data_IF_999061612869
#
_entry.id   IF_999061612869
#
_cell.length_a   1.000
_cell.length_b   1.000
_cell.length_c   1.000
_cell.angle_alpha   90.00
_cell.angle_beta   90.00
_cell.angle_gamma   90.00
#
_symmetry.space_group_name_H-M   'P 1'
#
loop_
_entity.id
_entity.type
_entity.pdbx_description
1 polymer ?
#
# COMPACT_ATOMS: atom_id res chain seq x y z
N UNK A 1 -23.56 -16.54 18.02
CA UNK A 1 -23.71 -16.20 16.82
C UNK A 1 -22.59 -15.28 16.09
N UNK A 2 -21.44 -15.28 15.07
CA UNK A 2 -20.89 -14.72 14.01
C UNK A 2 -21.52 -14.19 12.56
N UNK A 3 -21.26 -13.36 11.98
CA UNK A 3 -21.82 -12.69 10.77
C UNK A 3 -20.19 -12.18 10.45
N UNK A 4 -20.09 -12.48 8.73
CA UNK A 4 -19.54 -11.93 8.23
C UNK A 4 -19.41 -11.04 7.22
N UNK A 5 -19.32 -9.73 6.82
CA UNK A 5 -19.77 -8.72 6.67
C UNK A 5 -18.30 -8.31 5.53
N UNK A 6 -18.61 -8.34 3.78
CA UNK A 6 -18.24 -7.78 2.89
C UNK A 6 -18.50 -6.15 2.44
N UNK A 7 -17.08 -5.21 2.61
CA UNK A 7 -16.75 -4.20 2.71
C UNK A 7 -16.19 -4.07 1.00
N UNK A 8 -17.12 -3.45 -0.15
CA UNK A 8 -16.74 -3.69 -1.49
C UNK A 8 -17.20 -2.92 -2.26
N UNK A 9 -16.66 -1.46 -2.23
CA UNK A 9 -17.24 -0.03 -3.04
C UNK A 9 -16.44 0.15 -3.79
N UNK A 10 -17.17 0.96 -5.01
CA UNK A 10 -16.18 1.41 -6.58
C UNK A 10 -14.91 2.66 -5.81
N UNK A 11 -15.57 3.13 -4.79
CA UNK A 11 -14.23 4.36 -3.84
C UNK A 11 -13.49 3.80 -3.39
N UNK A 12 -13.71 2.54 -3.11
CA UNK A 12 -12.32 1.79 -1.97
C UNK A 12 -10.84 1.39 -3.31
N UNK A 13 -10.55 2.30 -3.64
CA UNK A 13 -9.45 1.72 -4.66
C UNK A 13 -8.29 3.18 -4.46
N UNK A 14 -7.39 2.57 -5.02
CA UNK A 14 -5.96 3.79 -5.68
C UNK A 14 -5.20 3.76 -6.29
N UNK A 15 -4.43 4.57 -7.13
CA UNK A 15 -3.49 4.17 -8.00
C UNK A 15 -2.61 4.42 -7.31
N UNK A 16 -1.55 3.92 -8.07
CA UNK A 16 0.15 3.67 -6.98
C UNK A 16 1.17 3.43 -8.23
N UNK A 17 1.90 3.71 -8.27
CA UNK A 17 3.09 3.39 -9.06
C UNK A 17 4.27 2.74 -8.35
N UNK A 18 4.71 1.47 -8.50
CA UNK A 18 5.64 0.73 -8.06
C UNK A 18 6.61 -0.18 -9.05
N UNK A 19 7.86 -1.01 -8.19
CA UNK A 19 7.96 -1.75 -9.20
C UNK A 19 8.80 -2.97 -8.55
N UNK A 20 7.90 -4.67 -8.92
CA UNK A 20 8.84 -5.76 -8.32
C UNK A 20 10.02 -5.59 -8.04
N UNK A 21 10.90 -6.18 -7.16
CA UNK A 21 12.20 -6.07 -7.41
C UNK A 21 12.70 -8.16 -6.80
N UNK A 22 13.08 -8.64 -8.17
CA UNK A 22 13.50 -9.82 -7.94
C UNK A 22 14.21 -10.36 -7.78
N UNK A 23 16.01 -9.71 -8.13
CA UNK A 23 17.29 -9.99 -7.38
C UNK A 23 17.82 -8.68 -6.79
N UNK A 24 19.66 -9.02 -6.95
CA UNK A 24 19.94 -7.67 -6.88
C UNK A 24 20.71 -6.90 -7.73
N UNK A 25 19.93 -7.47 -9.17
CA UNK A 25 20.41 -7.11 -10.85
C UNK A 25 18.90 -6.43 -11.48
N UNK A 26 17.98 -7.20 -10.82
CA UNK A 26 16.60 -7.17 -12.10
C UNK A 26 15.61 -7.27 -11.42
N UNK A 27 14.95 -6.03 -11.35
CA UNK A 27 13.70 -5.39 -11.22
C UNK A 27 12.64 -5.42 -12.36
N UNK A 28 11.47 -4.99 -12.04
CA UNK A 28 10.41 -4.13 -13.79
C UNK A 28 10.53 -2.90 -13.40
N UNK A 29 10.53 -2.28 -14.89
CA UNK A 29 10.68 -0.94 -14.82
C UNK A 29 8.99 -0.10 -13.81
N UNK A 30 9.31 1.17 -13.49
CA UNK A 30 8.74 1.90 -13.07
C UNK A 30 7.15 1.94 -13.44
N UNK A 31 5.66 0.94 -12.71
CA UNK A 31 4.78 1.41 -13.75
C UNK A 31 3.69 2.00 -12.00
N UNK A 32 2.65 1.82 -13.11
CA UNK A 32 1.02 1.96 -12.65
C UNK A 32 0.53 1.13 -12.80
N UNK A 33 -0.53 0.92 -11.51
CA UNK A 33 -1.99 -0.28 -10.89
C UNK A 33 -3.05 1.01 -10.60
N UNK A 34 -4.30 0.35 -10.56
CA UNK A 34 -5.42 0.66 -10.10
C UNK A 34 -5.60 -0.45 -9.27
N UNK A 35 -5.88 -0.56 -7.62
CA UNK A 35 -5.92 -1.41 -6.72
C UNK A 35 -7.44 -1.02 -6.25
N UNK A 36 -8.10 -1.76 -6.38
CA UNK A 36 -9.27 -2.53 -5.91
C UNK A 36 -8.87 -2.87 -4.32
N UNK A 37 -9.78 -2.46 -3.43
CA UNK A 37 -9.91 -2.67 -2.14
C UNK A 37 -11.03 -3.08 -1.32
N UNK A 38 -11.07 -4.72 -1.23
CA UNK A 38 -12.22 -5.51 -0.01
C UNK A 38 -12.02 -6.02 1.08
N UNK A 39 -12.83 -5.62 1.73
CA UNK A 39 -12.34 -6.32 3.15
C UNK A 39 -13.43 -7.32 3.43
N UNK A 40 -13.65 -8.16 4.20
CA UNK A 40 -14.17 -8.97 4.75
C UNK A 40 -14.08 -9.10 6.40
N UNK A 41 -14.76 -8.90 7.12
CA UNK A 41 -14.60 -9.04 8.18
C UNK A 41 -15.60 -9.70 9.04
N UNK A 42 -15.12 -10.68 9.75
CA UNK A 42 -16.16 -11.71 10.51
C UNK A 42 -15.90 -11.31 12.06
N UNK A 43 -17.14 -11.24 12.60
CA UNK A 43 -17.37 -10.95 14.22
C UNK A 43 -18.33 -11.31 14.82
N UNK A 44 -18.18 -11.33 16.30
CA UNK A 44 -19.47 -12.00 16.92
C UNK A 44 -20.57 -10.92 16.80
N UNK A 45 -21.75 -11.33 16.78
CA UNK A 45 -23.04 -10.59 17.04
C UNK A 45 -23.69 -10.13 18.34
N UNK A 46 -23.22 -8.64 18.78
CA UNK A 46 -23.92 -8.20 20.12
C UNK A 46 -25.66 -8.77 20.25
N UNK A 47 -26.17 -8.66 21.53
CA UNK A 47 -27.49 -8.67 21.94
C UNK A 47 -28.48 -7.47 21.28
N UNK A 48 -27.73 -6.54 20.75
CA UNK A 48 -28.44 -5.46 20.21
C UNK A 48 -28.55 -5.86 18.44
N UNK A 49 -27.74 -6.54 17.96
CA UNK A 49 -27.83 -7.11 16.78
C UNK A 49 -26.99 -6.61 15.78
N UNK A 50 -25.97 -5.99 16.59
CA UNK A 50 -24.65 -5.41 16.01
C UNK A 50 -23.32 -5.68 15.69
N UNK A 51 -22.21 -5.95 14.91
CA UNK A 51 -21.53 -6.33 15.30
C UNK A 51 -20.17 -4.81 16.21
N UNK A 52 -19.94 -4.20 14.98
CA UNK A 52 -19.37 -2.95 14.81
C UNK A 52 -20.06 -2.21 13.98
N UNK A 53 -19.56 -0.56 13.76
CA UNK A 53 -19.62 0.54 13.27
C UNK A 53 -19.49 0.56 11.89
N UNK A 54 -20.32 -0.07 10.91
CA UNK A 54 -19.74 -0.14 9.77
C UNK A 54 -19.24 0.98 8.95
N UNK A 55 -19.98 2.20 9.30
CA UNK A 55 -19.65 3.35 8.31
C UNK A 55 -18.20 4.05 8.98
N UNK A 56 -17.71 3.45 10.34
CA UNK A 56 -16.48 3.92 10.42
C UNK A 56 -15.57 3.20 9.88
N UNK A 57 -15.73 1.42 9.81
CA UNK A 57 -14.86 0.94 9.47
C UNK A 57 -14.93 1.34 7.47
N UNK A 58 -15.89 1.78 7.40
CA UNK A 58 -15.49 2.23 5.32
C UNK A 58 -14.99 3.76 5.41
N UNK A 59 -15.12 4.13 6.56
CA UNK A 59 -14.25 5.99 6.50
C UNK A 59 -12.78 5.34 6.68
N UNK A 60 -12.46 4.44 7.46
CA UNK A 60 -10.98 4.32 7.86
C UNK A 60 -10.32 3.45 6.63
N UNK A 61 -10.66 2.31 5.81
CA UNK A 61 -10.38 2.18 4.26
C UNK A 61 -10.52 2.96 3.38
N UNK A 62 -11.52 4.19 3.43
CA UNK A 62 -11.23 5.36 2.50
C UNK A 62 -10.20 6.10 2.65
N UNK A 63 -9.53 6.41 3.90
CA UNK A 63 -8.70 7.12 4.66
C UNK A 63 -7.45 6.52 4.07
N UNK A 64 -7.55 5.10 4.15
CA UNK A 64 -6.06 4.25 3.88
C UNK A 64 -6.04 4.22 2.49
N UNK A 65 -6.61 3.98 1.59
CA UNK A 65 -6.56 4.24 0.19
C UNK A 65 -6.28 5.61 -0.55
N UNK A 66 -6.84 6.63 0.60
CA UNK A 66 -6.25 8.32 -0.64
C UNK A 66 -4.93 8.37 0.27
N UNK A 67 -4.50 7.75 1.48
CA UNK A 67 -3.30 7.64 1.91
C UNK A 67 -2.26 7.36 0.76
N UNK A 68 -2.56 6.31 0.17
CA UNK A 68 -1.54 5.42 -0.99
C UNK A 68 -2.06 5.78 -2.05
N UNK A 69 -3.21 6.76 -2.40
CA UNK A 69 -3.10 7.09 -3.86
C UNK A 69 -2.40 8.15 -4.53
N UNK A 70 -2.12 8.06 -5.60
CA UNK A 70 -1.18 9.04 -6.24
C UNK A 70 0.02 9.05 -5.74
N UNK A 71 0.56 7.88 -5.31
CA UNK A 71 2.04 7.49 -4.63
C UNK A 71 2.82 6.47 -5.28
N UNK A 72 4.05 6.70 -5.10
CA UNK A 72 5.36 5.68 -5.77
C UNK A 72 5.38 5.02 -4.24
N UNK A 73 5.27 3.53 -4.34
CA UNK A 73 5.24 2.85 -2.96
C UNK A 73 6.64 2.31 -3.00
N UNK A 74 7.06 2.34 -1.69
CA UNK A 74 8.62 1.67 -2.16
C UNK A 74 8.74 0.88 -1.22
N UNK A 75 9.32 -0.31 -0.70
CA UNK A 75 9.83 -0.89 0.28
C UNK A 75 11.13 -1.10 1.29
N UNK A 76 10.84 -0.70 2.25
CA UNK A 76 12.16 -0.30 3.07
C UNK A 76 13.05 -1.23 3.67
N UNK A 77 12.31 -2.86 3.73
CA UNK A 77 12.63 -3.94 4.29
C UNK A 77 13.20 -4.97 2.98
N UNK A 78 13.81 -4.36 2.10
CA UNK A 78 13.73 -5.22 0.69
C UNK A 78 15.91 -5.27 0.71
N UNK A 79 16.47 -6.71 0.49
CA UNK A 79 17.75 -6.99 0.75
C UNK A 79 18.42 -5.95 -0.06
N UNK A 80 17.83 -5.65 -1.58
CA UNK A 80 17.95 -5.34 -2.22
C UNK A 80 18.05 -3.74 -2.52
N UNK A 81 17.55 -3.42 -1.68
CA UNK A 81 17.61 -1.77 -1.98
C UNK A 81 17.98 -0.76 -0.75
N UNK A 82 18.77 0.54 -0.79
CA UNK A 82 18.79 1.35 0.13
C UNK A 82 18.14 2.42 -0.19
N UNK A 83 18.15 3.21 0.91
CA UNK A 83 17.16 4.35 0.43
C UNK A 83 17.86 5.34 1.31
N UNK A 84 18.54 6.97 0.86
CA UNK A 84 19.43 7.94 1.21
C UNK A 84 18.11 9.16 1.52
N UNK A 85 18.74 10.00 1.98
CA UNK A 85 17.92 11.27 2.06
C UNK A 85 18.71 12.48 2.03
N UNK A 86 18.36 13.24 1.72
CA UNK A 86 19.01 14.71 1.58
C UNK A 86 17.52 15.53 1.60
N UNK A 87 18.26 17.11 1.41
CA UNK A 87 17.48 18.13 1.93
C UNK A 87 16.18 18.23 0.54
N UNK A 88 16.21 17.92 -0.47
CA UNK A 88 15.45 17.90 -1.36
C UNK A 88 14.51 16.80 -1.82
N UNK A 89 15.44 15.57 -2.02
CA UNK A 89 15.25 14.23 -2.83
C UNK A 89 14.95 13.18 -1.66
N UNK A 90 14.19 12.06 -2.21
CA UNK A 90 14.47 10.51 -1.00
C UNK A 90 14.98 9.99 -2.55
N UNK A 91 16.25 9.18 -2.13
CA UNK A 91 16.81 8.33 -3.19
C UNK A 91 17.30 7.41 -2.39
N UNK A 92 16.48 6.34 -3.90
CA UNK A 92 16.51 4.74 -3.89
C UNK A 92 17.53 4.27 -4.46
N UNK A 93 17.90 3.18 -4.24
CA UNK A 93 19.39 2.86 -4.71
C UNK A 93 19.54 1.47 -4.99
N UNK A 94 19.48 0.81 -6.32
CA UNK A 94 19.31 0.01 -6.99
C UNK A 94 20.38 -0.75 -7.62
N UNK A 95 21.03 -1.50 -7.39
CA UNK A 95 22.01 -1.88 -8.69
C UNK A 95 23.00 -0.68 -9.18
N UNK A 96 23.40 0.02 -8.06
CA UNK A 96 24.43 1.21 -8.89
C UNK A 96 23.56 2.35 -9.92
N UNK A 97 22.02 1.97 -9.41
CA UNK A 97 21.05 3.37 -9.64
C UNK A 97 20.57 3.80 -8.44
N UNK A 98 20.76 5.63 -8.36
CA UNK A 98 20.76 6.40 -7.55
C UNK A 98 19.39 7.13 -8.43
N UNK A 99 18.04 6.73 -7.71
CA UNK A 99 16.45 6.89 -8.41
C UNK A 99 16.20 8.59 -7.53
N UNK A 100 15.80 9.89 -7.84
CA UNK A 100 15.22 10.59 -7.05
C UNK A 100 14.30 10.70 -7.08
N UNK A 101 13.32 10.78 -5.70
CA UNK A 101 12.15 11.31 -6.04
C UNK A 101 12.05 12.46 -4.80
N UNK A 102 10.61 13.25 -5.06
CA UNK A 102 10.02 14.19 -4.07
C UNK A 102 9.71 13.42 -3.16
N UNK A 103 9.86 13.53 -1.63
CA UNK A 103 9.29 13.11 -0.61
C UNK A 103 7.54 13.05 -0.75
N UNK A 104 6.59 14.06 -1.11
CA UNK A 104 5.59 14.19 -1.39
C UNK A 104 4.89 13.21 -2.52
N UNK A 105 5.60 12.51 -3.21
CA UNK A 105 5.09 11.49 -4.25
C UNK A 105 5.75 10.12 -4.12
N UNK A 106 6.21 9.88 -2.73
CA UNK A 106 6.80 9.05 -2.54
C UNK A 106 6.25 8.52 -1.00
N UNK A 107 5.84 7.01 -0.92
CA UNK A 107 5.41 6.37 0.39
C UNK A 107 6.85 5.26 0.66
N UNK A 108 7.21 4.89 1.82
CA UNK A 108 7.83 4.27 2.19
C UNK A 108 6.55 3.16 3.23
N UNK A 109 7.41 2.41 2.86
CA UNK A 109 5.98 0.55 3.17
C UNK A 109 7.16 0.04 4.36
N UNK A 110 6.79 -0.59 5.41
CA UNK A 110 7.88 -1.42 6.24
C UNK A 110 7.55 -3.00 5.58
N UNK A 111 7.59 -3.12 4.13
CA UNK A 111 7.86 -4.64 3.22
C UNK A 111 9.03 -4.72 2.46
N UNK A 112 9.18 -6.11 2.77
CA UNK A 112 10.12 -6.59 1.70
C UNK A 112 9.97 -6.13 -0.01
N UNK A 113 8.96 -6.39 -0.29
CA UNK A 113 8.46 -6.19 -2.00
C UNK A 113 7.14 -5.31 -2.26
N UNK A 114 6.94 -4.67 -3.24
CA UNK A 114 5.62 -4.04 -3.25
C UNK A 114 4.95 -5.15 -4.00
N UNK A 115 4.56 -6.24 -3.55
CA UNK A 115 3.09 -7.37 -4.37
C UNK A 115 2.26 -7.53 -3.61
N UNK A 116 1.33 -8.49 -4.56
CA UNK A 116 0.32 -8.34 -4.02
C UNK A 116 0.09 -9.37 -2.94
N UNK A 117 1.06 -10.23 -3.04
CA UNK A 117 1.51 -11.07 -1.33
C UNK A 117 1.59 -10.37 -0.23
N UNK A 118 2.82 -8.81 -0.19
CA UNK A 118 3.01 -7.91 0.11
C UNK A 118 2.35 -7.17 1.13
N UNK A 119 1.65 -5.90 0.16
CA UNK A 119 0.75 -5.39 0.40
C UNK A 119 -0.87 -5.67 1.47
#
# INVERSE_FOLDING_TARGET
>A
MHTTIEISKEYLHFAAAHFTLFSATERENLHGHNFQVTLNATAPVHDDGLTFDYNILKKTLKALCDEYDEQVLMPTKSPYLSIENDNEFTYVLFNGERIPFLDRDLTLLPIRNVTVEEL
#
